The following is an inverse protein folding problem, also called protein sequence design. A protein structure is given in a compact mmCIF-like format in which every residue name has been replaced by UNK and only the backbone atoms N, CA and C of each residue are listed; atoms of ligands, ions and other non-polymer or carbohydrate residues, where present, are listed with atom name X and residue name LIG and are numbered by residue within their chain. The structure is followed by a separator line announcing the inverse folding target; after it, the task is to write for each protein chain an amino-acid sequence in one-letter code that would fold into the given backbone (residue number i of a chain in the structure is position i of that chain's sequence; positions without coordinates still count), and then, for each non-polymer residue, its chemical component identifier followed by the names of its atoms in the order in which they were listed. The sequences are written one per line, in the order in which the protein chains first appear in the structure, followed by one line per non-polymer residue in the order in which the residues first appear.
data_IF_367946022379
#
_entry.id   IF_367946022379
#
_cell.length_a   1.000
_cell.length_b   1.000
_cell.length_c   1.000
_cell.angle_alpha   90.00
_cell.angle_beta   90.00
_cell.angle_gamma   90.00
#
_symmetry.space_group_name_H-M   'P 1'
#
loop_
_entity.id
_entity.type
_entity.pdbx_description
1 polymer ?
#
# COMPACT_ATOMS: atom_id res chain seq x y z
N UNK A 1 -19.80 -18.93 -19.77
CA UNK A 1 -18.19 -18.02 -18.99
C UNK A 1 -17.84 -17.17 -19.60
N UNK A 2 -18.06 -16.10 -19.27
CA UNK A 2 -17.43 -14.65 -19.78
C UNK A 2 -15.91 -14.77 -19.48
N UNK A 3 -15.16 -15.08 -20.85
CA UNK A 3 -13.76 -14.83 -20.61
C UNK A 3 -13.55 -13.12 -20.18
N UNK A 4 -12.62 -13.47 -19.02
CA UNK A 4 -11.92 -12.08 -18.44
C UNK A 4 -11.34 -11.52 -19.29
N UNK A 5 -11.28 -10.43 -19.85
CA UNK A 5 -9.84 -9.87 -20.66
C UNK A 5 -9.01 -9.71 -19.79
N UNK A 6 -7.85 -10.02 -20.63
CA UNK A 6 -6.72 -10.20 -19.36
C UNK A 6 -5.71 -8.69 -19.69
N UNK A 7 -4.79 -8.11 -18.88
CA UNK A 7 -4.30 -6.82 -19.27
C UNK A 7 -3.05 -7.22 -18.33
N UNK A 8 -2.13 -6.37 -19.88
CA UNK A 8 -0.06 -7.16 -18.89
C UNK A 8 0.16 -5.68 -19.01
N UNK A 9 0.71 -5.49 -17.70
CA UNK A 9 1.45 -4.74 -16.61
C UNK A 9 3.29 -5.08 -16.73
N UNK A 10 4.21 -4.50 -17.17
CA UNK A 10 5.19 -4.30 -16.91
C UNK A 10 5.64 -3.64 -16.18
N UNK A 11 6.57 -4.10 -15.35
CA UNK A 11 7.73 -3.58 -14.24
C UNK A 11 8.60 -2.84 -15.02
N UNK A 12 9.47 -2.11 -13.94
CA UNK A 12 10.02 -1.11 -14.08
C UNK A 12 12.06 -1.97 -14.40
N UNK A 13 11.70 -3.07 -14.01
CA UNK A 13 12.77 -4.06 -13.93
C UNK A 13 12.52 -5.22 -15.24
N UNK A 14 11.68 -4.54 -15.96
CA UNK A 14 10.97 -5.50 -16.99
C UNK A 14 10.67 -6.74 -17.08
N UNK A 15 10.12 -7.20 -15.91
CA UNK A 15 9.33 -8.58 -15.91
C UNK A 15 7.34 -7.82 -16.19
N UNK A 16 7.21 -8.97 -16.65
CA UNK A 16 5.46 -8.91 -17.40
C UNK A 16 4.71 -9.60 -16.55
N UNK A 17 3.24 -9.38 -15.85
CA UNK A 17 2.52 -9.58 -15.66
C UNK A 17 1.06 -9.65 -16.02
N UNK A 18 -0.10 -10.74 -16.47
CA UNK A 18 -0.50 -11.12 -16.81
C UNK A 18 -1.79 -10.85 -15.87
N UNK A 19 -3.01 -9.81 -15.75
CA UNK A 19 -3.47 -10.24 -15.02
C UNK A 19 -5.38 -9.64 -15.47
N UNK A 20 -6.19 -10.22 -14.32
CA UNK A 20 -7.43 -10.19 -14.84
C UNK A 20 -7.98 -8.51 -14.87
N UNK A 21 -8.49 -7.99 -15.97
CA UNK A 21 -9.01 -6.61 -16.06
C UNK A 21 -9.51 -5.95 -14.65
N UNK A 22 -10.46 -7.08 -14.25
CA UNK A 22 -10.97 -6.02 -13.00
C UNK A 22 -10.07 -6.03 -11.64
N UNK A 23 -9.03 -7.06 -11.86
CA UNK A 23 -7.86 -6.62 -11.02
C UNK A 23 -6.68 -5.51 -11.18
N UNK A 24 -7.03 -5.52 -12.22
CA UNK A 24 -6.17 -4.12 -12.73
C UNK A 24 -6.91 -2.68 -12.38
N UNK A 25 -8.12 -2.68 -12.56
CA UNK A 25 -9.11 -1.49 -12.69
C UNK A 25 -9.24 -1.16 -10.89
N UNK A 26 -8.59 -2.18 -9.98
CA UNK A 26 -8.60 -1.49 -8.52
C UNK A 26 -7.22 -0.24 -8.52
N UNK A 27 -6.55 -0.40 -9.55
CA UNK A 27 -5.92 1.25 -9.53
C UNK A 27 -6.42 1.56 -10.86
N UNK A 28 -6.43 3.02 -10.18
CA UNK A 28 -7.65 4.50 -10.90
C UNK A 28 -6.62 4.72 -11.61
N UNK A 29 -5.25 5.02 -11.92
CA UNK A 29 -3.98 5.14 -12.92
C UNK A 29 -4.14 4.28 -13.91
N UNK A 30 -4.05 2.89 -13.67
CA UNK A 30 -4.09 1.87 -14.59
C UNK A 30 -5.53 1.64 -15.34
N UNK A 31 -6.57 2.54 -14.79
CA UNK A 31 -8.00 2.26 -15.30
C UNK A 31 -7.90 3.37 -16.71
N UNK A 32 -7.66 4.58 -16.17
CA UNK A 32 -7.53 5.76 -16.88
C UNK A 32 -6.92 5.21 -18.46
N UNK A 33 -5.60 5.01 -18.08
CA UNK A 33 -4.54 4.16 -19.26
C UNK A 33 -5.81 2.56 -20.05
N UNK A 34 -6.39 2.31 -19.26
CA UNK A 34 -7.33 1.47 -20.33
C UNK A 34 -8.52 2.11 -21.17
N UNK A 35 -9.30 3.11 -20.53
CA UNK A 35 -10.06 3.96 -21.17
C UNK A 35 -9.75 4.73 -22.30
N UNK A 36 -8.27 5.81 -22.41
CA UNK A 36 -7.66 6.37 -23.15
C UNK A 36 -6.65 5.41 -24.77
N UNK A 37 -8.00 3.62 -24.48
CA UNK A 37 -6.95 2.95 -25.24
C UNK A 37 -5.48 2.98 -26.09
N UNK A 38 -5.01 3.43 -24.82
CA UNK A 38 -3.16 3.42 -24.73
C UNK A 38 -2.89 1.89 -24.26
N UNK A 39 -3.98 0.89 -24.38
CA UNK A 39 -3.45 -0.25 -23.46
C UNK A 39 -3.66 -1.65 -25.00
N UNK A 40 -3.28 -1.78 -26.10
CA UNK A 40 -3.48 -2.27 -26.99
C UNK A 40 -2.55 -3.17 -26.88
N UNK A 41 -1.31 -3.78 -25.85
CA UNK A 41 -0.47 -4.17 -26.05
C UNK A 41 -0.03 -4.79 -24.16
N UNK A 42 0.44 -4.04 -23.85
CA UNK A 42 1.09 -3.62 -22.68
C UNK A 42 1.12 -2.45 -21.79
N UNK A 43 1.52 -2.37 -20.16
CA UNK A 43 0.90 -1.25 -19.84
C UNK A 43 2.13 -0.91 -18.93
N UNK A 44 3.21 -0.43 -19.28
CA UNK A 44 4.30 0.25 -18.28
C UNK A 44 4.16 0.95 -17.27
N UNK A 45 4.75 0.08 -16.64
CA UNK A 45 4.61 0.82 -14.66
C UNK A 45 6.38 1.27 -14.51
N UNK A 46 7.11 2.24 -14.60
CA UNK A 46 8.38 2.13 -14.70
C UNK A 46 8.64 2.79 -13.37
N UNK A 47 7.62 2.87 -12.21
CA UNK A 47 7.99 3.42 -10.88
C UNK A 47 7.73 1.93 -9.82
N UNK A 48 7.48 0.60 -10.27
CA UNK A 48 7.44 -0.27 -9.46
C UNK A 48 8.23 -1.25 -10.32
N UNK A 49 8.91 -2.11 -9.29
CA UNK A 49 9.67 -2.97 -9.32
C UNK A 49 8.94 -4.41 -9.37
N UNK A 50 9.34 -6.02 -9.79
CA UNK A 50 8.71 -7.12 -10.15
C UNK A 50 8.04 -7.18 -8.81
N UNK A 51 8.80 -7.26 -7.18
CA UNK A 51 8.78 -7.84 -6.40
C UNK A 51 7.38 -6.78 -5.71
N UNK A 52 7.60 -5.75 -6.02
CA UNK A 52 6.45 -4.84 -5.17
C UNK A 52 5.50 -5.22 -6.05
N UNK A 53 5.31 -5.20 -7.48
CA UNK A 53 4.26 -5.18 -8.12
C UNK A 53 3.59 -6.77 -8.40
N UNK A 54 4.33 -7.66 -7.91
CA UNK A 54 3.65 -8.77 -7.46
C UNK A 54 2.40 -8.84 -6.34
N UNK A 55 3.39 -7.71 -5.09
CA UNK A 55 2.19 -8.01 -3.78
C UNK A 55 1.32 -7.07 -4.45
N UNK A 56 1.27 -5.87 -4.98
CA UNK A 56 0.34 -5.21 -5.30
C UNK A 56 -0.56 -6.15 -5.87
N UNK A 57 -0.60 -6.56 -7.05
CA UNK A 57 -1.32 -7.74 -7.80
C UNK A 57 -1.67 -8.52 -6.69
N UNK A 58 -1.36 -9.35 -5.89
CA UNK A 58 -1.92 -10.17 -4.65
C UNK A 58 -3.04 -9.76 -4.02
N UNK A 59 -2.46 -8.55 -3.78
CA UNK A 59 -3.64 -7.71 -2.58
C UNK A 59 -4.81 -7.14 -3.27
N UNK A 60 -4.61 -6.41 -4.38
CA UNK A 60 -5.61 -6.08 -5.41
C UNK A 60 -6.64 -7.95 -6.22
N UNK A 61 -6.42 -9.12 -6.02
CA UNK A 61 -6.75 -10.08 -6.32
C UNK A 61 -7.78 -10.30 -5.25
N UNK A 62 -7.34 -10.45 -3.91
CA UNK A 62 -7.96 -11.01 -3.05
C UNK A 62 -9.14 -10.05 -2.58
N UNK A 63 -8.94 -8.72 -3.27
CA UNK A 63 -10.47 -7.75 -3.12
C UNK A 63 -11.08 -7.40 -3.35
N UNK A 64 -11.01 -7.63 -5.16
CA UNK A 64 -11.72 -7.99 -6.05
C UNK A 64 -12.43 -9.40 -6.01
N UNK A 65 -11.68 -11.21 -5.02
CA UNK A 65 -12.52 -12.05 -4.73
C UNK A 65 -13.21 -11.95 -3.67
N UNK A 66 -12.98 -11.32 -2.56
CA UNK A 66 -13.88 -10.83 -1.51
C UNK A 66 -14.82 -9.79 -2.05
N UNK A 67 -14.88 -8.80 -2.59
CA UNK A 67 -16.62 -7.81 -3.30
C UNK A 67 -17.33 -8.51 -3.95
N UNK A 68 -16.69 -10.00 -4.65
CA UNK A 68 -17.10 -10.85 -5.46
C UNK A 68 -18.42 -11.71 -4.90
N UNK A 69 -18.28 -12.17 -3.41
CA UNK A 69 -18.41 -12.97 -2.19
C UNK A 69 -19.25 -12.55 -1.26
N UNK A 70 -19.42 -10.86 -1.42
CA UNK A 70 -20.05 -10.21 -0.45
C UNK A 70 -22.01 -10.50 -0.82
N UNK A 71 -22.16 -11.26 -0.87
CA UNK A 71 -24.23 -11.86 -0.71
C UNK A 71 -24.08 -11.85 0.40
N UNK A 72 -23.80 -11.06 1.49
CA UNK A 72 -24.48 -10.96 2.66
C UNK A 72 -23.96 -11.49 3.97
N UNK A 73 -22.67 -12.45 3.80
CA UNK A 73 -22.45 -12.96 4.71
C UNK A 73 -20.72 -12.63 5.49
N UNK A 74 -21.06 -11.88 6.98
CA UNK A 74 -20.08 -11.20 7.58
C UNK A 74 -18.58 -11.87 8.18
N UNK A 75 -18.77 -13.23 7.80
CA UNK A 75 -17.48 -13.90 7.65
C UNK A 75 -16.29 -13.73 6.64
N UNK A 76 -16.70 -12.91 5.40
CA UNK A 76 -15.91 -12.38 4.15
C UNK A 76 -14.85 -11.32 4.95
N UNK A 77 -16.08 -10.44 5.61
CA UNK A 77 -14.78 -9.42 6.33
C UNK A 77 -14.10 -9.27 7.09
N UNK A 78 -13.70 -10.38 8.06
CA UNK A 78 -13.40 -10.81 9.12
C UNK A 78 -12.12 -11.72 8.47
N UNK A 79 -12.33 -12.31 7.35
CA UNK A 79 -10.79 -13.07 6.65
C UNK A 79 -10.46 -11.90 6.13
N UNK A 80 -11.03 -11.07 5.33
CA UNK A 80 -10.05 -9.93 4.61
C UNK A 80 -9.37 -9.33 5.39
N UNK A 81 -9.87 -8.51 6.73
CA UNK A 81 -8.95 -8.32 7.59
C UNK A 81 -7.79 -8.75 8.50
N UNK A 82 -8.02 -10.01 8.55
CA UNK A 82 -7.05 -10.41 8.95
C UNK A 82 -5.72 -10.91 7.66
N UNK A 83 -6.51 -11.33 6.67
CA UNK A 83 -5.44 -11.07 5.16
C UNK A 83 -4.76 -9.47 5.26
N UNK A 84 -5.34 -8.77 5.35
CA UNK A 84 -4.78 -7.15 5.65
C UNK A 84 -3.59 -6.98 6.56
N UNK A 85 -4.14 -7.52 7.65
CA UNK A 85 -3.25 -7.44 8.45
C UNK A 85 -1.62 -8.11 8.25
N UNK A 86 -2.09 -9.06 7.53
CA UNK A 86 -0.68 -10.22 7.71
C UNK A 86 -0.08 -9.48 6.46
N UNK A 87 -0.40 -9.23 5.71
CA UNK A 87 -0.04 -8.95 4.23
C UNK A 87 0.74 -7.88 4.60
N UNK A 88 0.44 -6.84 5.53
CA UNK A 88 1.70 -5.25 6.00
C UNK A 88 2.57 -6.22 6.71
N UNK A 89 2.69 -7.16 7.08
CA UNK A 89 3.80 -8.14 7.99
C UNK A 89 4.92 -8.36 6.91
N UNK A 90 5.29 -7.14 6.82
CA UNK A 90 6.38 -7.11 5.67
C UNK A 90 7.77 -6.42 6.37
N UNK A 91 8.75 -6.59 6.09
CA UNK A 91 9.79 -5.59 6.43
C UNK A 91 9.34 -4.25 6.09
N UNK A 92 10.24 -2.81 6.80
CA UNK A 92 9.68 -1.76 6.26
C UNK A 92 10.44 -1.05 4.95
N UNK A 93 11.34 -1.43 4.31
CA UNK A 93 11.97 -0.91 3.06
C UNK A 93 10.74 -1.64 1.92
N UNK A 94 9.95 -2.74 2.41
CA UNK A 94 9.14 -3.14 1.48
C UNK A 94 7.70 -2.27 1.57
N UNK A 95 7.83 -2.12 2.63
CA UNK A 95 6.29 -1.55 3.66
C UNK A 95 6.16 -0.19 2.71
N UNK A 96 7.36 0.34 3.05
CA UNK A 96 7.50 2.08 1.62
C UNK A 96 7.64 2.14 0.76
N UNK A 97 7.63 0.98 0.13
CA UNK A 97 7.74 0.70 -1.51
C UNK A 97 6.70 0.28 -1.93
N UNK A 98 5.53 -0.48 -1.33
CA UNK A 98 4.22 -0.38 -1.06
C UNK A 98 3.32 0.99 -1.15
N UNK A 99 3.72 1.65 0.37
CA UNK A 99 3.11 3.01 0.11
C UNK A 99 3.76 3.91 -1.27
N UNK A 100 4.39 3.77 -1.66
CA UNK A 100 5.11 4.42 -2.61
C UNK A 100 4.97 4.14 -4.07
N UNK A 101 4.14 2.27 -3.98
CA UNK A 101 3.39 2.01 -5.44
C UNK A 101 1.99 2.03 -5.39
N UNK A 102 1.24 1.85 -4.15
CA UNK A 102 -0.13 2.69 -4.11
C UNK A 102 -0.36 3.77 -4.13
N UNK A 103 0.12 4.91 -4.35
CA UNK A 103 0.35 6.07 -4.52
C UNK A 103 0.37 6.24 -5.83
N UNK A 104 1.29 5.77 -6.34
CA UNK A 104 1.31 6.01 -8.09
C UNK A 104 0.60 4.97 -8.96
N UNK A 105 0.08 3.93 -8.40
CA UNK A 105 -1.16 3.63 -8.64
C UNK A 105 -2.62 3.91 -8.44
N UNK A 106 -2.54 4.82 -7.90
CA UNK A 106 -3.50 5.14 -7.17
C UNK A 106 -4.43 4.15 -6.50
N UNK A 107 -4.39 3.75 -5.85
CA UNK A 107 -5.13 2.09 -5.02
C UNK A 107 -5.04 2.78 -3.70
N UNK A 108 -6.10 3.58 -3.09
CA UNK A 108 -6.91 3.71 -2.08
C UNK A 108 -6.63 3.14 -1.19
N UNK A 109 -7.04 2.20 -1.12
CA UNK A 109 -7.65 0.66 0.11
C UNK A 109 -6.08 0.71 0.22
N UNK A 110 -4.88 0.35 -0.33
CA UNK A 110 -3.51 -0.04 -0.05
C UNK A 110 -2.99 0.81 0.41
N UNK A 111 -2.98 2.15 0.05
CA UNK A 111 -2.40 3.25 0.51
C UNK A 111 -2.65 3.81 2.02
N UNK A 112 -4.38 3.13 2.23
CA UNK A 112 -4.60 3.66 3.62
C UNK A 112 -4.56 2.83 4.52
N UNK A 113 -4.46 1.67 4.03
CA UNK A 113 -3.79 0.04 5.28
C UNK A 113 -2.46 0.29 5.46
N UNK A 114 -1.23 0.85 4.18
CA UNK A 114 -0.20 0.82 5.06
C UNK A 114 0.17 2.08 5.28
N UNK A 115 -0.38 3.46 5.29
CA UNK A 115 -0.15 4.38 6.27
C UNK A 115 -0.69 4.15 7.48
N UNK A 116 -1.95 3.37 7.39
CA UNK A 116 -2.39 3.07 9.18
C UNK A 116 -1.60 1.94 9.79
N UNK A 117 -1.09 1.48 9.24
CA UNK A 117 0.46 0.89 9.54
C UNK A 117 1.67 1.02 10.07
N UNK A 118 1.88 2.21 9.71
CA UNK A 118 3.13 3.10 9.76
C UNK A 118 2.61 3.70 10.90
N UNK A 119 1.17 4.20 11.11
CA UNK A 119 1.02 5.46 11.96
C UNK A 119 0.63 4.24 13.59
N UNK A 120 0.25 3.05 13.43
CA UNK A 120 0.05 2.34 14.30
C UNK A 120 1.56 2.22 14.77
N UNK A 121 2.30 1.97 14.11
CA UNK A 121 3.82 1.63 14.27
C UNK A 121 4.35 2.66 15.61
N UNK A 122 3.83 4.38 15.27
CA UNK A 122 4.05 5.59 15.99
C UNK A 122 3.35 5.62 17.07
N UNK A 123 2.07 5.58 17.07
CA UNK A 123 0.90 5.48 18.47
C UNK A 123 1.79 4.61 19.81
N UNK A 124 1.62 5.67 20.50
CA UNK A 124 1.91 5.15 21.89
C UNK A 124 3.52 5.06 22.08
N UNK A 125 4.42 5.43 20.93
CA UNK A 125 5.45 5.21 21.20
C UNK A 125 6.15 6.61 22.02
N UNK A 126 7.30 6.81 22.19
CA UNK A 126 7.97 8.26 22.60
C UNK A 126 8.77 8.70 21.55
N UNK A 127 9.24 9.76 21.30
CA UNK A 127 9.78 10.14 20.36
C UNK A 127 11.19 9.71 20.18
N UNK A 128 12.22 9.22 21.17
CA UNK A 128 13.01 8.05 21.19
C UNK A 128 12.55 6.86 20.68
N UNK A 129 11.77 6.26 20.89
CA UNK A 129 11.03 4.99 20.60
C UNK A 129 10.93 5.51 19.33
N UNK A 130 9.80 5.71 18.80
CA UNK A 130 10.03 6.51 17.17
C UNK A 130 11.24 6.53 16.22
N UNK A 131 12.31 7.37 16.79
CA UNK A 131 13.62 8.06 16.29
C UNK A 131 14.34 6.58 16.11
N UNK A 132 14.58 5.61 17.31
CA UNK A 132 14.83 4.14 17.09
C UNK A 132 14.40 3.46 15.86
N UNK A 133 12.92 3.04 15.85
CA UNK A 133 12.32 2.40 14.92
C UNK A 133 12.74 2.65 13.40
N UNK A 134 12.72 3.95 13.23
CA UNK A 134 12.50 4.45 11.90
C UNK A 134 14.41 5.00 11.51
N UNK A 135 15.34 4.60 12.31
CA UNK A 135 16.54 5.00 12.10
C UNK A 135 17.00 6.31 11.79
N UNK A 136 15.59 7.61 12.89
CA UNK A 136 15.88 8.76 12.72
C UNK A 136 16.93 9.15 13.69
N UNK A 137 17.68 9.98 12.54
CA UNK A 137 19.09 10.73 13.82
C UNK A 137 18.14 12.09 14.08
N UNK A 138 18.46 12.30 15.95
CA UNK A 138 18.02 13.37 16.70
C UNK A 138 18.70 15.30 16.13
N UNK A 139 18.17 15.66 14.91
CA UNK A 139 19.08 16.89 14.91
C UNK A 139 18.62 17.84 15.88
N UNK A 140 17.81 18.01 16.65
CA UNK A 140 17.73 19.26 17.67
C UNK A 140 19.25 19.42 19.33
N UNK A 141 19.33 20.22 19.13
CA UNK A 141 19.97 20.95 20.06
C UNK A 141 19.53 20.28 21.33
N UNK A 142 19.93 20.44 22.41
CA UNK A 142 19.92 19.93 23.61
C UNK A 142 18.39 21.07 24.46
N UNK A 143 18.70 22.30 24.22
CA UNK A 143 17.94 23.70 24.10
C UNK A 143 16.69 23.11 23.40
N UNK A 144 16.86 23.24 22.14
CA UNK A 144 15.93 23.32 21.16
C UNK A 144 14.55 22.34 21.28
N UNK A 145 15.40 20.71 22.59
CA UNK A 145 14.35 19.66 22.34
C UNK A 145 13.74 20.34 23.52
N UNK A 146 14.24 20.38 24.58
CA UNK A 146 13.81 21.07 26.16
C UNK A 146 12.49 22.49 25.66
N UNK A 147 12.95 22.96 24.75
CA UNK A 147 11.99 23.89 23.94
C UNK A 147 10.28 23.30 23.80
N UNK A 148 10.93 22.36 22.68
CA UNK A 148 9.52 21.80 22.34
C UNK A 148 9.33 20.81 23.19
N UNK A 149 9.76 19.87 24.01
CA UNK A 149 8.82 19.27 25.34
C UNK A 149 8.17 20.27 26.17
N UNK A 150 8.56 21.36 26.44
CA UNK A 150 8.48 22.91 27.22
C UNK A 150 7.09 22.75 26.29
N UNK A 151 6.87 23.45 25.09
CA UNK A 151 5.41 23.67 24.50
C UNK A 151 4.38 22.52 24.13
N UNK A 152 4.99 21.16 24.16
CA UNK A 152 4.05 20.42 24.21
C UNK A 152 3.92 19.45 25.08
N UNK A 153 4.18 19.74 26.33
CA UNK A 153 3.79 19.18 27.56
C UNK A 153 2.44 18.51 27.54
N UNK A 154 1.31 19.16 27.22
CA UNK A 154 0.30 19.25 26.67
C UNK A 154 0.05 17.70 26.23
N UNK A 155 0.46 17.24 26.05
CA UNK A 155 0.28 16.04 24.70
C UNK A 155 1.25 14.50 25.78
N UNK A 156 1.88 15.15 26.82
CA UNK A 156 2.24 13.95 27.69
C UNK A 156 1.46 13.88 29.04
N UNK A 157 0.34 14.87 29.50
CA UNK A 157 -0.20 14.84 30.98
C UNK A 157 -1.63 14.19 30.56
#
# INVERSE_FOLDING_TARGET
MSSSKMIVLKSSDGETFEVDEAVALESQTIKHMIEDNCADTSIPLPNVTSKILAKVIEYCKRHVEASKSSDGEKSSDEDLKAFDADFVKVDQATLFDLILAANYLNIKSLLDLTCQTVADMIKGKTPEEIRKTFNIKNDFTPEEEEEVRRENAWAFE
#
